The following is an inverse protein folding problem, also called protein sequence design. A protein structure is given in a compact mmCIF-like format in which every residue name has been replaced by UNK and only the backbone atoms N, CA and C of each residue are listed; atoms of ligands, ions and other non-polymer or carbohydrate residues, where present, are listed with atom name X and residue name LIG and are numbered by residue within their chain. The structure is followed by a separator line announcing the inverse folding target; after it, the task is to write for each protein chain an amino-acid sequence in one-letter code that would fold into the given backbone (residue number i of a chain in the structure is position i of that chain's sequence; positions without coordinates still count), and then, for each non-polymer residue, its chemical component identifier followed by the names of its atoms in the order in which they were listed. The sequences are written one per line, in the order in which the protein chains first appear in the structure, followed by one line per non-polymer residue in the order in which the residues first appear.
data_IF_394793531893
#
_entry.id   IF_394793531893
#
_cell.length_a   1.000
_cell.length_b   1.000
_cell.length_c   1.000
_cell.angle_alpha   90.00
_cell.angle_beta   90.00
_cell.angle_gamma   90.00
#
_symmetry.space_group_name_H-M   'P 1'
#
loop_
_entity.id
_entity.type
_entity.pdbx_description
1 polymer ?
#
# COMPACT_ATOMS: atom_id res chain seq x y z
N UNK A 1 4.59 -27.75 -0.72
CA UNK A 1 3.98 -26.76 -0.22
C UNK A 1 4.33 -24.99 -0.01
N UNK A 2 5.38 -25.20 0.59
CA UNK A 2 6.30 -24.32 1.26
C UNK A 2 6.88 -23.58 0.25
N UNK A 3 7.71 -24.02 -1.04
CA UNK A 3 8.69 -23.29 -1.96
C UNK A 3 7.23 -22.34 -2.78
N UNK A 4 6.04 -22.51 -3.16
CA UNK A 4 4.85 -22.44 -3.68
C UNK A 4 5.11 -20.89 -3.15
N UNK A 5 4.62 -20.89 -1.33
CA UNK A 5 4.58 -19.79 -0.79
C UNK A 5 5.33 -18.85 -0.79
N UNK A 6 7.15 -18.84 -0.60
CA UNK A 6 7.90 -18.31 -1.15
C UNK A 6 8.35 -17.35 -1.76
N UNK A 7 7.93 -18.17 -3.42
CA UNK A 7 8.08 -17.79 -4.72
C UNK A 7 7.04 -16.19 -4.38
N UNK A 8 5.98 -17.16 -3.97
CA UNK A 8 4.74 -15.51 -4.24
C UNK A 8 4.62 -14.57 -3.17
N UNK A 9 5.49 -14.86 -1.96
CA UNK A 9 5.95 -14.20 -1.01
C UNK A 9 7.03 -12.80 -1.54
N UNK A 10 7.85 -13.39 -2.81
CA UNK A 10 9.19 -12.70 -2.79
C UNK A 10 8.37 -11.92 -4.03
N UNK A 11 7.59 -12.68 -5.03
CA UNK A 11 6.57 -11.12 -6.27
C UNK A 11 5.60 -10.74 -5.62
N UNK A 12 4.70 -10.74 -4.86
CA UNK A 12 4.13 -9.83 -4.64
C UNK A 12 4.68 -8.64 -3.68
N UNK A 13 5.92 -9.07 -2.96
CA UNK A 13 6.51 -7.70 -2.65
C UNK A 13 7.45 -6.84 -4.03
N UNK A 14 8.11 -7.78 -4.73
CA UNK A 14 8.29 -7.17 -6.10
C UNK A 14 7.26 -5.80 -6.81
N UNK A 15 6.19 -7.30 -7.11
CA UNK A 15 4.69 -5.79 -7.67
C UNK A 15 4.92 -4.74 -7.12
N UNK A 16 4.97 -4.72 -5.39
CA UNK A 16 4.60 -3.59 -4.58
C UNK A 16 4.95 -2.86 -4.67
N UNK A 17 6.61 -2.90 -4.76
CA UNK A 17 7.80 -2.26 -5.11
C UNK A 17 7.48 -1.60 -6.56
N UNK A 18 6.87 -2.16 -7.45
CA UNK A 18 6.60 -2.26 -9.31
C UNK A 18 5.66 -0.54 -9.35
N UNK A 19 4.91 -1.42 -8.31
CA UNK A 19 3.33 -0.26 -8.28
C UNK A 19 4.11 1.13 -7.69
N UNK A 20 4.99 0.79 -7.08
CA UNK A 20 5.41 2.54 -5.91
C UNK A 20 6.19 3.10 -6.73
N UNK A 21 7.27 2.37 -7.19
CA UNK A 21 7.55 3.44 -8.42
C UNK A 21 6.94 4.02 -9.30
N UNK A 22 5.80 2.85 -10.53
CA UNK A 22 5.33 3.43 -10.81
C UNK A 22 4.37 4.92 -10.30
N UNK A 23 3.99 4.88 -9.22
CA UNK A 23 3.43 6.37 -8.51
C UNK A 23 3.81 7.66 -8.06
N UNK A 24 5.38 7.20 -8.16
CA UNK A 24 6.66 8.26 -7.82
C UNK A 24 6.65 8.98 -9.27
N UNK A 25 7.02 7.86 -10.38
CA UNK A 25 7.11 8.45 -11.87
C UNK A 25 6.41 8.90 -12.24
N UNK A 26 4.88 8.40 -12.60
CA UNK A 26 3.72 9.09 -13.05
C UNK A 26 3.30 10.67 -12.77
N UNK A 27 3.34 10.66 -11.31
CA UNK A 27 3.18 12.01 -10.01
C UNK A 27 4.04 13.05 -10.96
N UNK A 28 5.58 12.15 -11.08
CA UNK A 28 6.64 13.49 -11.19
C UNK A 28 6.64 13.67 -13.21
N UNK A 29 6.53 12.74 -13.61
CA UNK A 29 6.56 13.06 -14.78
C UNK A 29 5.39 13.71 -15.68
N UNK A 30 4.41 13.71 -15.32
CA UNK A 30 3.02 14.15 -15.53
C UNK A 30 2.58 15.26 -14.73
N UNK A 31 3.25 16.06 -13.81
CA UNK A 31 3.28 16.68 -13.00
C UNK A 31 2.48 17.93 -13.09
N UNK A 32 3.29 18.88 -14.44
CA UNK A 32 2.63 20.06 -15.23
C UNK A 32 1.11 19.77 -15.91
N UNK A 33 1.58 18.09 -16.28
CA UNK A 33 -0.02 17.96 -17.32
C UNK A 33 -1.17 17.80 -17.16
N UNK A 34 -1.70 18.30 -16.02
CA UNK A 34 -2.74 18.51 -15.01
C UNK A 34 -3.36 19.63 -14.65
N UNK A 35 -3.69 20.74 -15.03
CA UNK A 35 -4.00 21.96 -14.95
C UNK A 35 -5.25 22.09 -14.16
N UNK A 36 -6.30 21.22 -14.35
CA UNK A 36 -7.51 20.89 -14.08
C UNK A 36 -7.41 20.72 -12.50
N UNK A 37 -6.44 20.29 -12.22
CA UNK A 37 -5.59 19.79 -10.48
C UNK A 37 -4.27 19.31 -10.38
N UNK A 38 -3.54 20.55 -9.48
CA UNK A 38 -2.17 19.98 -9.47
C UNK A 38 -1.98 18.72 -7.94
N UNK A 39 -3.03 18.76 -7.39
CA UNK A 39 -2.63 18.06 -6.04
C UNK A 39 -3.41 16.65 -6.89
N UNK A 40 -3.75 15.99 -8.08
CA UNK A 40 -4.06 14.71 -8.29
C UNK A 40 -2.05 13.70 -8.59
N UNK A 41 -1.22 14.93 -8.93
CA UNK A 41 0.05 14.56 -9.33
C UNK A 41 0.24 14.45 -7.94
N UNK A 42 0.46 15.79 -6.73
CA UNK A 42 1.01 15.80 -5.67
C UNK A 42 0.45 13.97 -4.77
N UNK A 43 -0.85 13.86 -4.78
CA UNK A 43 -1.46 12.38 -4.28
C UNK A 43 -0.51 11.51 -4.22
N UNK A 44 -0.18 11.46 -5.74
CA UNK A 44 0.44 9.96 -5.70
C UNK A 44 1.54 9.67 -5.66
N UNK A 45 2.85 10.77 -5.63
CA UNK A 45 3.92 10.99 -5.30
C UNK A 45 3.82 10.73 -3.77
N UNK A 46 3.27 11.47 -2.40
CA UNK A 46 3.07 11.58 -1.47
C UNK A 46 3.25 10.03 -0.51
N UNK A 47 2.06 9.28 -1.30
CA UNK A 47 1.65 8.03 -1.12
C UNK A 47 2.67 7.08 -1.51
N UNK A 48 3.06 7.41 -3.02
CA UNK A 48 4.32 6.35 -3.31
C UNK A 48 5.59 6.53 -2.10
N UNK A 49 6.12 7.72 -2.09
CA UNK A 49 7.01 7.63 -0.97
C UNK A 49 6.84 7.26 0.44
N UNK A 50 5.92 7.56 0.95
CA UNK A 50 5.35 6.70 2.24
C UNK A 50 4.93 5.58 2.19
N UNK A 51 4.90 5.23 1.35
CA UNK A 51 4.79 3.37 1.25
C UNK A 51 6.35 3.02 0.81
N UNK A 52 7.14 3.47 -0.11
CA UNK A 52 8.88 3.29 -0.63
C UNK A 52 9.18 2.40 0.84
N UNK A 53 9.41 3.56 1.78
CA UNK A 53 10.26 3.44 3.07
C UNK A 53 9.70 1.80 3.59
N UNK A 54 8.92 1.08 3.96
CA UNK A 54 8.08 0.03 4.28
C UNK A 54 8.33 -0.78 3.53
N UNK A 55 8.21 -0.50 2.45
CA UNK A 55 8.34 -1.79 0.91
C UNK A 55 10.35 -2.01 0.86
N UNK A 56 10.83 -1.13 1.07
CA UNK A 56 12.58 -1.39 1.08
C UNK A 56 12.91 -1.93 2.67
N UNK A 57 11.92 -1.54 3.65
CA UNK A 57 12.66 -2.19 4.73
C UNK A 57 12.19 -3.85 4.33
N UNK A 58 10.88 -4.10 3.97
CA UNK A 58 10.77 -5.66 4.06
C UNK A 58 11.84 -6.33 2.92
N UNK A 59 12.14 -6.00 2.00
CA UNK A 59 12.85 -6.20 0.76
C UNK A 59 14.40 -7.00 1.22
N UNK A 60 14.80 -5.93 1.99
CA UNK A 60 15.84 -6.21 2.99
C UNK A 60 15.89 -7.01 3.62
N UNK A 61 15.41 -6.86 4.96
CA UNK A 61 15.30 -8.16 5.60
C UNK A 61 14.56 -9.61 4.65
N UNK A 62 13.97 -9.32 4.23
CA UNK A 62 13.42 -10.78 3.66
C UNK A 62 14.61 -11.61 2.76
N UNK A 63 15.72 -11.01 2.60
CA UNK A 63 16.89 -11.49 1.84
C UNK A 63 17.88 -11.60 3.29
N UNK A 64 17.77 -11.83 4.13
CA UNK A 64 18.66 -12.14 5.65
C UNK A 64 18.20 -13.51 5.69
N UNK A 65 16.33 -14.26 5.57
CA UNK A 65 16.03 -15.00 6.03
C UNK A 65 17.21 -16.80 5.43
N UNK A 66 17.58 -16.38 4.40
CA UNK A 66 17.50 -17.92 3.13
C UNK A 66 18.90 -18.18 3.83
N UNK A 67 19.93 -17.41 4.58
CA UNK A 67 21.38 -18.01 4.83
C UNK A 67 21.56 -18.62 6.37
N UNK A 68 20.76 -19.09 7.29
CA UNK A 68 20.87 -20.16 8.53
C UNK A 68 19.97 -21.70 8.29
N UNK A 69 20.78 -22.90 8.33
CA UNK A 69 20.47 -23.77 8.61
C UNK A 69 20.94 -23.97 9.78
N UNK A 70 20.10 -24.40 10.89
CA UNK A 70 20.54 -24.83 11.85
C UNK A 70 19.55 -24.07 13.10
N UNK A 71 18.53 -24.75 13.86
CA UNK A 71 18.29 -24.43 15.19
C UNK A 71 17.21 -24.50 15.49
N UNK A 72 15.95 -25.59 16.32
CA UNK A 72 14.62 -24.90 16.12
C UNK A 72 14.71 -24.68 17.70
N UNK A 73 13.65 -23.23 18.15
CA UNK A 73 13.56 -23.02 19.05
C UNK A 73 11.77 -21.94 18.66
N UNK A 74 10.52 -22.35 19.16
CA UNK A 74 9.33 -22.33 18.51
C UNK A 74 9.50 -20.98 20.00
N UNK A 75 9.02 -19.60 19.30
CA UNK A 75 8.62 -18.65 20.12
C UNK A 75 9.28 -17.74 19.70
N UNK A 76 9.04 -17.25 18.65
CA UNK A 76 9.61 -16.67 16.92
C UNK A 76 9.77 -15.29 17.41
N UNK A 77 11.13 -15.44 17.40
CA UNK A 77 12.12 -14.06 17.39
C UNK A 77 13.91 -14.54 17.48
N UNK A 78 14.80 -13.90 17.08
CA UNK A 78 15.93 -14.11 17.52
C UNK A 78 16.75 -14.44 15.87
N UNK A 79 17.90 -14.05 15.47
CA UNK A 79 18.88 -12.80 15.90
C UNK A 79 19.77 -12.87 15.10
N UNK A 80 20.41 -11.23 14.63
CA UNK A 80 21.68 -10.93 14.26
C UNK A 80 21.65 -9.39 14.15
N UNK A 81 22.76 -9.27 15.80
CA UNK A 81 22.82 -7.99 15.97
C UNK A 81 22.02 -6.99 14.91
N UNK A 82 20.64 -6.58 14.66
CA UNK A 82 20.28 -5.88 13.85
C UNK A 82 19.70 -4.48 14.33
N UNK A 83 18.80 -3.39 13.46
CA UNK A 83 18.45 -2.30 13.37
C UNK A 83 16.88 -2.67 14.77
N UNK A 84 16.66 -4.24 15.42
CA UNK A 84 15.46 -4.30 15.86
C UNK A 84 15.40 -3.88 16.80
N UNK A 85 16.25 -3.01 17.91
CA UNK A 85 16.11 -2.92 19.15
C UNK A 85 15.72 -1.40 19.08
N UNK A 86 15.88 -0.59 17.67
CA UNK A 86 14.96 0.63 17.82
C UNK A 86 13.92 0.94 17.83
N UNK A 87 13.37 -0.39 16.68
CA UNK A 87 12.34 -0.28 16.36
C UNK A 87 10.96 -1.08 17.14
N UNK A 88 11.20 -1.22 18.26
CA UNK A 88 10.79 -1.38 19.91
C UNK A 88 10.12 -0.12 20.82
N UNK A 89 10.96 0.90 20.15
CA UNK A 89 10.85 2.25 21.29
C UNK A 89 9.31 2.80 20.87
N UNK A 90 8.23 3.59 21.68
CA UNK A 90 7.20 4.00 22.13
C UNK A 90 7.49 4.85 20.42
N UNK A 91 8.11 5.58 20.66
CA UNK A 91 8.44 6.76 19.75
C UNK A 91 8.47 6.24 18.42
N UNK A 92 8.83 4.88 17.92
CA UNK A 92 8.62 4.59 16.70
C UNK A 92 7.52 4.25 16.18
N UNK A 93 6.55 3.36 17.63
CA UNK A 93 4.95 3.22 17.15
C UNK A 93 4.47 4.92 16.84
N UNK A 94 4.75 5.34 17.93
CA UNK A 94 3.59 6.78 18.04
C UNK A 94 4.06 7.66 16.14
N UNK A 95 5.52 7.42 15.53
CA UNK A 95 5.38 8.12 14.59
C UNK A 95 4.67 7.18 13.75
N UNK A 96 4.89 6.19 13.14
CA UNK A 96 3.65 5.04 12.86
C UNK A 96 2.67 5.41 12.72
N UNK A 97 2.19 5.35 13.87
CA UNK A 97 0.57 5.87 13.87
C UNK A 97 0.39 7.34 13.42
N UNK A 98 1.37 8.56 14.11
CA UNK A 98 1.35 9.78 13.03
C UNK A 98 1.11 9.68 11.45
N UNK A 99 1.75 8.81 10.96
CA UNK A 99 2.17 8.59 9.93
C UNK A 99 0.87 7.77 9.00
N UNK A 100 0.32 6.83 9.63
CA UNK A 100 -0.99 5.96 9.19
C UNK A 100 -2.11 7.53 9.31
N UNK A 101 -2.80 8.18 10.50
CA UNK A 101 -3.43 9.38 10.47
C UNK A 101 -3.28 10.37 9.06
N UNK A 102 -1.97 10.90 9.00
CA UNK A 102 -1.61 11.64 7.83
C UNK A 102 -2.05 11.30 6.75
N UNK A 103 -1.52 9.66 6.29
CA UNK A 103 -1.85 8.77 4.82
C UNK A 103 -3.30 8.43 4.52
N UNK A 104 -4.22 8.43 5.96
CA UNK A 104 -5.61 8.30 6.26
C UNK A 104 -6.43 9.48 5.69
N UNK A 105 -5.82 10.91 6.83
CA UNK A 105 -6.40 11.76 5.55
C UNK A 105 -6.00 12.18 4.37
N UNK A 106 -4.88 12.25 3.89
CA UNK A 106 -4.09 12.27 2.01
C UNK A 106 -5.23 11.09 1.78
N UNK A 107 -5.18 9.92 2.13
CA UNK A 107 -6.18 8.99 1.17
C UNK A 107 -7.67 10.07 0.96
N UNK A 108 -8.26 10.34 1.53
CA UNK A 108 -9.50 11.18 1.78
C UNK A 108 -9.68 12.17 0.81
N UNK A 109 -8.48 13.15 1.01
CA UNK A 109 -8.25 14.42 0.01
C UNK A 109 -7.89 13.87 -1.37
N UNK A 110 -7.05 12.51 -1.42
CA UNK A 110 -7.31 12.16 -2.57
C UNK A 110 -8.69 11.38 -3.38
N UNK A 111 -9.26 10.94 -2.35
CA UNK A 111 -10.45 10.64 -3.06
C UNK A 111 -11.15 12.07 -3.69
N UNK A 112 -11.16 12.94 -3.11
CA UNK A 112 -11.99 14.15 -3.16
C UNK A 112 -11.14 14.96 -4.33
N UNK A 113 -10.09 15.09 -4.92
CA UNK A 113 -9.23 15.36 -5.75
C UNK A 113 -9.40 14.79 -7.01
N UNK A 114 -9.60 13.39 -6.82
CA UNK A 114 -10.20 12.11 -8.65
C UNK A 114 -11.33 12.32 -8.52
N UNK A 115 -12.00 12.01 -7.68
CA UNK A 115 -13.66 12.02 -7.94
C UNK A 115 -14.09 13.42 -7.96
N UNK A 116 -13.58 14.46 -7.68
CA UNK A 116 -14.35 16.20 -8.24
C UNK A 116 -14.02 16.63 -9.54
N UNK A 117 -12.97 15.75 -10.22
CA UNK A 117 -12.63 16.12 -11.53
C UNK A 117 -12.95 15.07 -12.34
N UNK A 118 -13.38 13.91 -12.37
CA UNK A 118 -14.29 12.99 -12.95
C UNK A 118 -15.17 13.89 -14.09
N UNK A 119 -16.32 14.07 -13.22
CA UNK A 119 -17.30 15.13 -14.07
C UNK A 119 -17.03 15.72 -15.04
N UNK A 120 -15.80 16.53 -15.33
CA UNK A 120 -15.36 17.44 -16.59
C UNK A 120 -13.62 17.78 -16.78
N UNK A 121 -12.72 16.82 -16.28
CA UNK A 121 -11.87 16.36 -17.15
C UNK A 121 -12.00 15.97 -18.38
N UNK A 122 -11.04 16.80 -19.17
CA UNK A 122 -11.29 16.31 -20.42
C UNK A 122 -9.48 15.82 -20.76
N UNK A 123 -9.69 14.59 -21.50
CA UNK A 123 -8.29 13.63 -21.09
C UNK A 123 -7.71 14.22 -22.43
N UNK A 124 -8.02 14.20 -23.76
CA UNK A 124 -7.83 14.65 -24.86
C UNK A 124 -7.17 16.03 -25.40
N UNK A 125 -8.23 17.23 -24.83
CA UNK A 125 -8.00 18.30 -25.53
C UNK A 125 -7.09 18.89 -24.61
N UNK A 126 -5.76 18.91 -24.87
CA UNK A 126 -4.72 19.94 -24.10
C UNK A 126 -4.49 21.16 -24.63
N UNK A 127 -5.60 21.81 -24.37
CA UNK A 127 -6.04 23.53 -24.89
C UNK A 127 -6.98 24.05 -23.96
N UNK A 128 -7.81 22.73 -23.42
CA UNK A 128 -8.83 22.50 -22.16
C UNK A 128 -8.36 23.10 -20.82
N UNK A 129 -9.10 24.35 -19.84
CA UNK A 129 -8.97 24.25 -18.72
C UNK A 129 -9.12 23.09 -18.17
N UNK A 130 -10.06 22.22 -18.28
CA UNK A 130 -10.26 21.56 -17.53
C UNK A 130 -9.40 20.04 -18.14
N UNK A 131 -7.94 19.67 -19.00
CA UNK A 131 -7.39 19.34 -19.15
C UNK A 131 -6.70 18.11 -18.01
N UNK A 132 -6.85 17.32 -18.12
CA UNK A 132 -5.22 16.29 -17.58
C UNK A 132 -5.01 15.07 -18.12
N UNK A 133 -3.69 14.43 -18.42
CA UNK A 133 -3.31 13.59 -18.92
C UNK A 133 -3.82 12.39 -18.84
N UNK A 134 -4.34 11.80 -19.91
CA UNK A 134 -4.95 10.30 -19.74
C UNK A 134 -4.00 9.51 -18.88
N UNK A 135 -3.25 9.55 -18.88
CA UNK A 135 -2.12 8.55 -17.99
C UNK A 135 -1.92 8.26 -16.49
N UNK A 136 -2.14 9.84 -16.78
CA UNK A 136 -2.17 10.42 -14.92
C UNK A 136 -3.47 10.33 -13.97
N UNK A 137 -4.63 10.61 -15.18
CA UNK A 137 -5.99 10.74 -14.17
C UNK A 137 -6.01 8.78 -14.12
N UNK A 138 -5.91 8.54 -14.84
CA UNK A 138 -6.21 6.75 -15.20
C UNK A 138 -5.84 6.19 -14.26
N UNK A 139 -3.97 6.61 -13.99
CA UNK A 139 -3.64 5.49 -13.13
C UNK A 139 -4.21 5.80 -11.72
N UNK A 140 -4.28 7.68 -11.38
CA UNK A 140 -4.84 7.64 -9.99
C UNK A 140 -5.80 7.07 -9.54
N UNK A 141 -6.85 7.10 -10.69
CA UNK A 141 -8.85 6.85 -10.62
C UNK A 141 -8.55 5.24 -10.16
N UNK A 142 -7.61 4.49 -11.38
CA UNK A 142 -7.56 2.76 -10.90
C UNK A 142 -6.76 2.75 -9.38
N UNK A 143 -5.88 3.10 -8.99
CA UNK A 143 -4.82 2.56 -7.91
C UNK A 143 -6.40 3.01 -6.71
N UNK A 144 -6.67 4.46 -6.89
CA UNK A 144 -7.81 4.79 -5.69
C UNK A 144 -8.77 3.66 -5.46
N UNK A 145 -9.54 3.11 -6.84
CA UNK A 145 -10.27 2.36 -7.14
C UNK A 145 -9.85 0.70 -6.76
N UNK A 146 -8.62 0.20 -6.81
CA UNK A 146 -8.14 -0.77 -6.22
C UNK A 146 -8.01 -0.81 -4.79
N UNK A 147 -7.71 0.28 -3.79
CA UNK A 147 -7.33 0.23 -3.02
C UNK A 147 -9.04 -0.02 -2.36
N UNK A 148 -10.11 0.64 -2.60
CA UNK A 148 -11.36 0.35 -2.10
C UNK A 148 -11.92 -1.27 -2.24
N UNK A 149 -11.54 -1.69 -3.39
CA UNK A 149 -11.85 -3.01 -3.94
C UNK A 149 -11.00 -3.96 -2.44
N UNK A 150 -9.62 -3.71 -2.60
CA UNK A 150 -8.73 -3.86 -1.48
C UNK A 150 -9.89 -4.16 0.19
N UNK A 151 -10.18 -3.08 0.37
CA UNK A 151 -11.00 -3.15 1.90
C UNK A 151 -11.85 -3.71 1.64
N UNK A 152 -13.08 -3.56 0.71
CA UNK A 152 -14.14 -4.44 0.61
C UNK A 152 -13.57 -5.78 0.75
N UNK A 153 -12.68 -6.57 -0.09
CA UNK A 153 -12.24 -8.03 -0.07
C UNK A 153 -11.52 -8.12 1.25
N UNK A 154 -11.00 -7.41 2.32
CA UNK A 154 -10.38 -7.76 3.14
C UNK A 154 -11.47 -7.51 4.33
N UNK A 155 -12.17 -6.62 4.29
CA UNK A 155 -13.71 -6.82 5.36
C UNK A 155 -14.40 -7.85 4.94
N UNK A 156 -15.19 -8.89 3.89
CA UNK A 156 -15.48 -10.11 3.65
C UNK A 156 -14.76 -11.17 4.41
N UNK A 157 -13.44 -11.29 4.21
CA UNK A 157 -12.16 -12.03 4.48
C UNK A 157 -12.54 -12.18 5.65
N UNK A 158 -12.65 -11.48 6.71
CA UNK A 158 -12.87 -10.70 7.75
C UNK A 158 -14.11 -11.28 8.55
N UNK A 159 -14.84 -11.02 7.76
CA UNK A 159 -16.13 -11.11 8.50
C UNK A 159 -16.56 -12.83 8.50
N UNK A 160 -16.37 -12.81 7.21
CA UNK A 160 -16.72 -14.32 6.99
C UNK A 160 -15.31 -15.57 7.78
N UNK A 161 -14.35 -14.81 8.25
CA UNK A 161 -13.26 -15.88 9.36
C UNK A 161 -13.99 -15.76 10.73
N UNK A 162 -14.24 -14.70 10.86
CA UNK A 162 -15.02 -14.31 12.56
C UNK A 162 -16.47 -15.05 12.46
N UNK A 163 -17.27 -15.22 11.42
CA UNK A 163 -18.63 -16.07 11.66
C UNK A 163 -18.55 -17.39 11.63
N UNK A 164 -17.15 -17.63 10.82
CA UNK A 164 -16.88 -19.03 11.02
C UNK A 164 -16.14 -19.77 11.93
N UNK A 165 -15.38 -18.86 13.17
CA UNK A 165 -14.85 -19.23 13.91
C UNK A 165 -16.40 -19.26 15.07
N UNK A 166 -17.12 -18.39 15.34
CA UNK A 166 -18.59 -17.83 16.12
C UNK A 166 -18.95 -19.51 15.91
N UNK A 167 -19.53 -19.91 15.19
CA UNK A 167 -20.28 -20.99 14.51
C UNK A 167 -19.26 -21.91 14.91
N UNK A 168 -18.08 -22.36 15.19
CA UNK A 168 -17.49 -23.54 14.93
C UNK A 168 -17.39 -23.57 16.94
N UNK A 169 -17.56 -22.83 17.86
CA UNK A 169 -17.51 -23.16 19.46
C UNK A 169 -18.73 -23.02 19.75
N UNK A 170 -20.06 -23.30 18.96
CA UNK A 170 -21.38 -24.08 19.26
C UNK A 170 -21.47 -25.13 18.87
N UNK A 171 -20.81 -25.98 17.82
CA UNK A 171 -20.76 -27.68 17.38
C UNK A 171 -19.81 -27.81 18.70
N UNK A 172 -18.92 -27.33 19.33
CA UNK A 172 -18.13 -27.78 20.31
C UNK A 172 -19.17 -28.45 21.85
N UNK A 173 -20.06 -27.84 22.15
CA UNK A 173 -20.85 -27.81 23.25
C UNK A 173 -22.38 -28.35 22.76
N UNK A 174 -22.86 -29.52 21.54
CA UNK A 174 -23.80 -29.94 21.22
C UNK A 174 -23.19 -31.81 21.09
#
# INVERSE_FOLDING_TARGET
MQRKFFTCQNFSRLLSFVIILCMIIIGGVYRDDCPINYLIPVYLIVYGVFLLVPTIGSLVHGRKDQDETGGETEGGGSGGLGPDELMKSPVFSCVQGVVGCFLFAWFIAGNVWVYSAYPVVNRDNTTSTAYCHFVLYDFAFTVTTLVWIACALGLCAGVITVVCSVGKDGEDMS
#
